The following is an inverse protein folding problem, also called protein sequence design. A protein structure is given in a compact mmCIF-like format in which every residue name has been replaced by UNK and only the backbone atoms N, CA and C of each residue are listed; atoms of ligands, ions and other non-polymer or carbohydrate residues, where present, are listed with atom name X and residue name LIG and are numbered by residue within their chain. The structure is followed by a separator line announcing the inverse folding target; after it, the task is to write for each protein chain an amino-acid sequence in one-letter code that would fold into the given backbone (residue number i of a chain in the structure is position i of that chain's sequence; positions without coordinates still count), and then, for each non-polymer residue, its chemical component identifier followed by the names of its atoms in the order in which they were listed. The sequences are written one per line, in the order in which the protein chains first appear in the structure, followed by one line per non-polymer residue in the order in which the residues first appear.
data_IF_929559842407
#
_entry.id   IF_929559842407
#
_cell.length_a   1.000
_cell.length_b   1.000
_cell.length_c   1.000
_cell.angle_alpha   90.00
_cell.angle_beta   90.00
_cell.angle_gamma   90.00
#
_symmetry.space_group_name_H-M   'P 1'
#
loop_
_entity.id
_entity.type
_entity.pdbx_description
1 polymer ?
#
# COMPACT_ATOMS: atom_id res chain seq x y z
N UNK A 1 46.83 -18.52 9.55
CA UNK A 1 46.39 -18.22 9.22
C UNK A 1 45.66 -18.35 9.43
N UNK A 2 45.46 -18.04 9.01
CA UNK A 2 44.87 -18.32 9.23
C UNK A 2 43.41 -17.73 8.60
N UNK A 3 43.61 -17.76 8.60
CA UNK A 3 42.93 -17.13 8.41
C UNK A 3 42.04 -17.58 7.77
N UNK A 4 41.62 -17.76 7.67
CA UNK A 4 41.29 -17.45 7.10
C UNK A 4 40.31 -17.64 7.26
N UNK A 5 40.41 -17.37 8.02
CA UNK A 5 39.45 -17.07 7.66
C UNK A 5 38.69 -16.86 7.37
N UNK A 6 38.54 -16.53 7.51
CA UNK A 6 38.12 -16.26 7.03
C UNK A 6 37.31 -16.03 6.51
N UNK A 7 37.28 -15.88 6.43
CA UNK A 7 36.46 -15.43 5.65
C UNK A 7 35.69 -15.91 6.11
N UNK A 8 35.69 -16.05 6.20
CA UNK A 8 34.71 -15.60 6.10
C UNK A 8 34.03 -15.90 6.40
N UNK A 9 33.54 -15.33 6.59
CA UNK A 9 33.03 -14.96 7.05
C UNK A 9 32.32 -14.79 6.47
N UNK A 10 32.69 -14.17 5.81
CA UNK A 10 32.14 -13.42 5.36
C UNK A 10 31.30 -13.83 5.21
N UNK A 11 30.70 -14.36 5.05
CA UNK A 11 30.18 -14.32 4.25
C UNK A 11 28.95 -14.26 5.41
N UNK A 12 29.35 -14.81 4.95
CA UNK A 12 28.18 -14.81 5.50
C UNK A 12 27.23 -13.85 5.95
N UNK A 13 27.41 -13.30 5.82
CA UNK A 13 26.70 -12.47 6.31
C UNK A 13 25.77 -11.96 5.47
N UNK A 14 26.16 -12.05 5.00
CA UNK A 14 25.47 -11.35 4.04
C UNK A 14 24.59 -12.08 3.65
N UNK A 15 24.40 -12.75 4.43
CA UNK A 15 23.87 -13.12 3.72
C UNK A 15 22.51 -12.88 3.86
N UNK A 16 22.55 -12.95 4.86
CA UNK A 16 21.73 -12.58 5.40
C UNK A 16 21.44 -11.82 4.98
N UNK A 17 21.27 -11.46 4.51
CA UNK A 17 21.17 -10.39 4.27
C UNK A 17 20.03 -10.31 3.89
N UNK A 18 20.09 -9.82 4.53
CA UNK A 18 18.71 -9.33 3.93
C UNK A 18 17.96 -10.21 2.98
N UNK A 19 18.34 -11.07 2.60
CA UNK A 19 17.32 -11.10 2.27
C UNK A 19 16.10 -11.73 2.55
N UNK A 20 16.56 -12.12 4.15
CA UNK A 20 15.68 -12.42 4.64
C UNK A 20 14.82 -11.97 5.10
N UNK A 21 14.63 -10.80 4.68
CA UNK A 21 13.46 -9.89 4.95
C UNK A 21 12.82 -9.80 3.64
N UNK A 22 12.81 -10.23 2.58
CA UNK A 22 11.98 -9.90 1.63
C UNK A 22 10.93 -10.36 1.33
N UNK A 23 10.15 -10.60 0.76
CA UNK A 23 8.75 -10.31 0.68
C UNK A 23 8.21 -9.71 2.36
N UNK A 24 8.84 -9.19 3.23
CA UNK A 24 7.74 -8.94 3.87
C UNK A 24 7.83 -6.97 4.26
N UNK A 25 7.00 -6.84 4.08
CA UNK A 25 6.60 -4.95 4.97
C UNK A 25 6.73 -4.99 5.83
N UNK A 26 6.72 -3.64 6.83
CA UNK A 26 7.00 -2.94 7.94
C UNK A 26 5.56 -2.58 7.54
N UNK A 27 4.60 -2.78 6.87
CA UNK A 27 3.13 -2.82 6.31
C UNK A 27 2.59 -3.39 6.17
N UNK A 28 2.17 -4.32 6.64
CA UNK A 28 1.94 -5.53 6.13
C UNK A 28 0.98 -5.91 7.74
N UNK A 29 -0.45 -6.32 7.64
CA UNK A 29 -1.10 -6.15 8.29
C UNK A 29 -2.57 -5.46 8.00
N UNK A 30 -3.62 -5.02 8.91
CA UNK A 30 -4.68 -5.23 8.42
C UNK A 30 -5.24 -3.18 8.56
N UNK A 31 -5.70 -2.68 7.63
CA UNK A 31 -6.07 -1.25 7.48
C UNK A 31 -6.99 -1.03 6.95
N UNK A 32 -7.24 0.13 7.61
CA UNK A 32 -8.50 1.01 6.90
C UNK A 32 -8.46 2.36 6.06
N UNK A 33 -8.74 2.36 4.91
CA UNK A 33 -8.70 3.49 4.59
C UNK A 33 -10.20 4.51 4.29
N UNK A 34 -9.50 5.53 4.20
CA UNK A 34 -10.86 6.56 4.11
C UNK A 34 -10.89 7.08 3.21
N UNK A 35 -11.81 7.21 1.71
CA UNK A 35 -11.46 8.16 0.52
C UNK A 35 -12.35 9.12 1.18
N UNK A 36 -12.40 10.52 1.09
CA UNK A 36 -13.12 11.81 0.99
C UNK A 36 -13.02 12.58 -0.09
N UNK A 37 -14.11 12.85 -0.85
CA UNK A 37 -14.71 13.56 -1.64
C UNK A 37 -14.27 15.25 -1.79
N UNK A 38 -13.35 15.53 -1.95
CA UNK A 38 -13.19 17.43 -2.27
C UNK A 38 -13.80 18.04 -3.65
N UNK A 39 -13.69 17.42 -4.68
CA UNK A 39 -14.17 17.64 -5.89
C UNK A 39 -15.18 16.78 -6.52
N UNK A 40 -16.43 17.19 -7.32
CA UNK A 40 -17.14 16.36 -8.13
C UNK A 40 -18.42 15.84 -7.04
N UNK A 41 -19.21 15.41 -7.94
CA UNK A 41 -20.70 14.77 -7.38
C UNK A 41 -20.39 13.25 -6.77
N UNK A 42 -19.43 12.62 -6.62
CA UNK A 42 -19.58 11.10 -5.59
C UNK A 42 -19.43 11.16 -4.06
N UNK A 43 -19.80 10.24 -4.11
CA UNK A 43 -20.12 10.15 -2.46
C UNK A 43 -19.08 10.93 -1.66
N UNK A 44 -19.90 11.93 -0.22
CA UNK A 44 -18.35 12.36 0.36
C UNK A 44 -17.26 11.61 1.08
N UNK A 45 -17.48 9.83 1.43
CA UNK A 45 -16.54 9.01 1.76
C UNK A 45 -16.85 7.60 1.52
N UNK A 46 -15.46 7.18 0.63
CA UNK A 46 -15.84 5.64 0.79
C UNK A 46 -14.89 4.94 1.77
N UNK A 47 -15.12 4.33 2.63
CA UNK A 47 -14.14 3.24 3.35
C UNK A 47 -14.11 1.83 2.78
N UNK A 48 -12.63 1.35 2.98
CA UNK A 48 -12.25 0.28 2.43
C UNK A 48 -11.23 -0.72 3.63
N UNK A 49 -12.03 -1.19 4.51
CA UNK A 49 -10.88 -2.05 4.68
C UNK A 49 -10.14 -2.76 3.68
N UNK A 50 -8.98 -3.04 4.19
CA UNK A 50 -7.90 -3.35 3.27
C UNK A 50 -6.89 -4.41 3.97
N UNK A 51 -6.25 -5.24 3.44
CA UNK A 51 -4.77 -5.86 3.68
C UNK A 51 -3.50 -5.86 3.56
N UNK A 52 -2.81 -5.89 3.49
CA UNK A 52 -1.45 -5.36 2.95
C UNK A 52 -0.51 -6.69 3.44
N UNK A 53 -0.18 -7.67 2.35
CA UNK A 53 0.64 -8.59 2.07
C UNK A 53 1.68 -8.81 1.36
N UNK A 54 3.10 -8.06 1.93
CA UNK A 54 4.44 -8.62 1.36
C UNK A 54 4.17 -7.15 0.33
N UNK A 55 3.41 -5.85 0.65
CA UNK A 55 3.24 -4.76 -0.04
C UNK A 55 2.46 -5.00 -1.10
N UNK A 56 1.32 -5.46 -0.87
CA UNK A 56 0.71 -6.17 -1.91
C UNK A 56 -0.71 -5.78 -1.43
N UNK A 57 -1.34 -4.53 -1.84
CA UNK A 57 -2.69 -4.22 -1.07
C UNK A 57 -3.96 -4.58 -1.69
N UNK A 58 -5.09 -5.49 -1.32
CA UNK A 58 -6.04 -5.71 -1.44
C UNK A 58 -7.40 -5.64 -0.25
N UNK A 59 -8.49 -5.91 -1.36
CA UNK A 59 -10.03 -6.00 -0.44
C UNK A 59 -10.48 -7.13 -0.52
N UNK A 60 -10.83 -7.61 0.65
CA UNK A 60 -11.30 -8.85 0.80
C UNK A 60 -12.39 -9.12 -0.03
N UNK A 61 -13.49 -7.84 -0.59
CA UNK A 61 -14.41 -8.27 -1.44
C UNK A 61 -14.36 -7.66 -2.41
N UNK A 62 -13.43 -7.01 -3.16
CA UNK A 62 -13.47 -6.40 -4.26
C UNK A 62 -12.34 -7.11 -5.35
N UNK A 63 -12.30 -7.80 -6.37
CA UNK A 63 -11.09 -8.28 -6.63
C UNK A 63 -10.16 -7.33 -7.80
N UNK A 64 -10.97 -6.28 -7.58
CA UNK A 64 -10.50 -5.28 -8.31
C UNK A 64 -9.49 -4.27 -7.90
N UNK A 65 -9.52 -4.27 -6.52
CA UNK A 65 -8.52 -2.84 -5.54
C UNK A 65 -7.68 -4.46 -5.71
N UNK A 66 -6.22 -3.20 -5.62
CA UNK A 66 -5.04 -3.27 -6.36
C UNK A 66 -4.36 -2.65 -5.85
N UNK A 67 -3.21 -2.42 -5.06
CA UNK A 67 -2.26 -1.62 -4.49
C UNK A 67 -0.94 -2.46 -4.17
N UNK A 68 -0.15 -1.31 -4.44
CA UNK A 68 1.79 -1.60 -3.57
C UNK A 68 1.69 -0.58 -3.08
N UNK A 69 2.74 -1.30 -2.11
CA UNK A 69 3.40 -0.31 -0.94
C UNK A 69 4.88 -0.65 -0.75
N UNK A 70 5.64 0.49 -1.19
CA UNK A 70 7.07 0.46 -1.41
C UNK A 70 7.47 0.26 -0.03
N UNK A 71 8.98 -0.17 0.30
CA UNK A 71 9.53 -0.04 1.41
C UNK A 71 9.97 0.82 2.21
N UNK A 72 9.59 2.07 1.31
CA UNK A 72 9.24 3.50 1.56
C UNK A 72 8.44 4.11 2.13
N UNK A 73 6.91 3.04 2.19
CA UNK A 73 6.03 3.25 2.22
C UNK A 73 5.19 4.37 1.22
N UNK A 74 6.29 4.35 -0.13
CA UNK A 74 5.10 5.33 -1.16
C UNK A 74 4.33 4.18 -1.41
N UNK A 75 2.72 4.72 -1.88
CA UNK A 75 1.43 3.47 -2.05
C UNK A 75 1.04 4.40 -3.28
N UNK A 76 0.77 3.02 -4.03
CA UNK A 76 0.04 3.41 -4.84
C UNK A 76 -1.21 2.28 -5.48
N UNK A 77 -2.61 2.80 -5.90
CA UNK A 77 -3.63 1.76 -5.28
C UNK A 77 -4.57 1.83 -6.61
N UNK A 78 -5.71 1.37 -6.90
CA UNK A 78 -6.28 1.35 -8.06
C UNK A 78 -8.08 0.67 -8.14
N UNK A 79 -8.66 0.98 -7.86
CA UNK A 79 -10.26 0.31 -7.45
C UNK A 79 -11.19 0.35 -8.61
N UNK A 80 -11.49 -0.43 -8.75
CA UNK A 80 -12.90 -0.94 -9.90
C UNK A 80 -13.79 -1.08 -9.63
N UNK A 81 -14.95 -0.43 -9.05
CA UNK A 81 -16.71 -1.05 -9.35
C UNK A 81 -17.88 -0.73 -10.21
N UNK A 82 -18.08 -1.80 -10.96
CA UNK A 82 -19.03 -1.18 -11.50
C UNK A 82 -18.75 -0.26 -12.50
N UNK A 83 -19.33 0.97 -12.51
CA UNK A 83 -19.00 2.22 -13.70
C UNK A 83 -18.10 3.23 -12.56
N UNK A 84 -17.27 2.53 -11.54
CA UNK A 84 -16.33 3.45 -10.58
C UNK A 84 -15.45 3.63 -10.97
N UNK A 85 -14.13 4.19 -10.75
CA UNK A 85 -12.62 3.79 -10.79
C UNK A 85 -12.02 4.79 -10.40
N UNK A 86 -11.04 4.28 -9.47
CA UNK A 86 -10.48 5.53 -8.77
C UNK A 86 -8.96 5.04 -9.20
N UNK A 87 -8.20 6.33 -9.00
CA UNK A 87 -6.66 5.56 -8.46
C UNK A 87 -6.41 6.62 -7.55
N UNK A 88 -5.10 6.43 -6.66
CA UNK A 88 -4.54 7.15 -5.81
C UNK A 88 -2.86 6.84 -5.34
N UNK A 89 -2.14 7.50 -4.87
CA UNK A 89 -1.30 7.53 -4.09
C UNK A 89 -0.96 8.35 -3.21
N UNK A 90 0.20 8.16 -2.21
CA UNK A 90 0.51 8.76 -0.91
C UNK A 90 1.94 8.11 -0.10
N UNK A 91 1.26 7.85 0.65
CA UNK A 91 2.22 7.30 1.96
C UNK A 91 1.96 6.68 2.96
N UNK A 92 2.43 5.60 3.61
CA UNK A 92 2.19 5.07 4.91
C UNK A 92 3.33 5.48 5.60
N UNK A 93 3.31 5.41 6.58
CA UNK A 93 4.71 5.79 7.90
C UNK A 93 3.74 5.39 9.12
N UNK A 94 4.79 4.32 9.70
CA UNK A 94 4.29 3.56 10.95
C UNK A 94 2.71 3.36 10.36
N UNK A 95 1.74 3.24 11.09
CA UNK A 95 0.44 3.19 11.48
C UNK A 95 -0.32 3.92 11.26
N UNK A 96 -0.16 4.67 10.04
CA UNK A 96 -0.93 5.35 9.58
C UNK A 96 -0.30 5.80 7.83
N UNK A 97 -1.30 7.02 7.38
CA UNK A 97 -0.52 6.92 5.96
C UNK A 97 -1.80 8.14 5.18
N UNK A 98 -1.43 8.92 4.34
CA UNK A 98 -2.15 9.72 3.51
C UNK A 98 -1.88 9.72 2.27
N UNK A 99 -2.75 10.02 1.64
CA UNK A 99 -2.58 10.65 -0.21
C UNK A 99 -3.47 11.74 -0.36
N UNK A 100 -3.30 10.97 -1.68
CA UNK A 100 -4.79 11.58 -3.01
C UNK A 100 -5.14 11.00 -3.96
N UNK A 101 -6.64 10.99 -4.62
CA UNK A 101 -6.98 10.09 -5.46
C UNK A 101 -7.83 10.91 -6.62
N UNK A 102 -7.65 10.47 -7.35
CA UNK A 102 -8.96 10.53 -8.39
C UNK A 102 -9.61 9.75 -9.24
N UNK A 103 -10.82 10.08 -9.60
CA UNK A 103 -11.32 9.02 -10.33
C UNK A 103 -12.57 9.41 -10.64
N UNK A 104 -13.75 8.39 -11.50
CA UNK A 104 -15.28 8.46 -11.68
C UNK A 104 -16.16 7.91 -11.08
N UNK A 105 -17.27 8.02 -10.89
CA UNK A 105 -18.59 7.74 -11.31
C UNK A 105 -19.25 7.70 -12.23
N UNK A 106 -19.38 6.83 -12.79
CA UNK A 106 -20.29 7.19 -14.01
C UNK A 106 -19.95 8.21 -14.84
N UNK A 107 -20.81 9.16 -15.11
CA UNK A 107 -20.38 10.89 -15.67
C UNK A 107 -19.21 11.87 -14.85
N UNK A 108 -19.64 11.21 -13.51
CA UNK A 108 -18.92 12.54 -12.73
C UNK A 108 -17.56 12.55 -12.29
N UNK A 109 -17.00 13.45 -12.49
CA UNK A 109 -14.95 13.23 -12.05
C UNK A 109 -14.88 13.77 -10.54
N UNK A 110 -14.49 12.85 -10.17
CA UNK A 110 -14.30 13.39 -8.40
C UNK A 110 -12.68 13.27 -8.46
N UNK A 111 -12.60 13.87 -7.22
CA UNK A 111 -11.03 13.76 -6.91
C UNK A 111 -11.00 14.25 -5.03
N UNK A 112 -10.10 13.80 -4.12
CA UNK A 112 -9.29 14.19 -3.22
C UNK A 112 -8.80 13.67 -2.67
N UNK A 113 -8.64 13.45 -1.03
CA UNK A 113 -7.86 12.75 -0.33
C UNK A 113 -8.00 11.30 0.22
N UNK A 114 -6.91 10.45 0.40
CA UNK A 114 -7.39 9.21 1.88
C UNK A 114 -6.44 9.80 2.88
N UNK A 115 -7.12 8.76 3.73
CA UNK A 115 -6.79 8.33 5.04
C UNK A 115 -6.16 6.99 5.38
N UNK A 116 -5.40 6.61 5.94
CA UNK A 116 -5.16 4.93 6.59
C UNK A 116 -4.82 5.40 7.82
N UNK A 117 -5.26 4.25 8.31
CA UNK A 117 -5.00 3.71 9.69
C UNK A 117 -4.62 1.96 9.81
N UNK A 118 -3.41 2.08 10.59
CA UNK A 118 -3.44 0.29 10.40
C UNK A 118 -4.25 0.31 11.66
N UNK A 119 -4.96 -1.27 11.71
CA UNK A 119 -5.39 -1.76 13.04
C UNK A 119 -4.76 -2.54 13.97
#
# INVERSE_FOLDING_TARGET
MKTILTYAAAAGCLVALGSTAKGRSAYDGSWDLVFVTQRGACDPTYNFPVNITDGVVTHPNLVRFRGYVAGSGAVRASVTVQDKHATGSGRLSGASGRGTWSGYSGNARCSGYWTAQRN
#
